data_IF_211686690108
#
_entry.id   IF_211686690108
#
_cell.length_a   1.000
_cell.length_b   1.000
_cell.length_c   1.000
_cell.angle_alpha   90.00
_cell.angle_beta   90.00
_cell.angle_gamma   90.00
#
_symmetry.space_group_name_H-M   'P 1'
#
loop_
_entity.id
_entity.type
_entity.pdbx_description
1 polymer ?
#
# COMPACT_ATOMS: atom_id res chain seq x y z
N UNK A 1 35.29 -13.79 7.16
CA UNK A 1 35.11 -13.18 6.28
C UNK A 1 35.68 -12.04 5.40
N UNK A 2 35.55 -12.69 4.30
CA UNK A 2 36.33 -11.93 3.25
C UNK A 2 36.78 -10.40 3.26
N UNK A 3 37.75 -9.66 2.88
CA UNK A 3 38.01 -8.25 3.14
C UNK A 3 37.34 -7.25 1.94
N UNK A 4 36.66 -7.74 0.64
CA UNK A 4 35.42 -7.55 -0.06
C UNK A 4 34.61 -7.46 0.18
N UNK A 5 34.08 -7.48 1.19
CA UNK A 5 32.13 -7.15 1.96
C UNK A 5 32.36 -5.91 2.65
N UNK A 6 33.81 -5.61 2.99
CA UNK A 6 33.78 -4.08 3.60
C UNK A 6 34.92 -2.82 2.81
N UNK A 7 34.30 -2.13 3.63
CA UNK A 7 35.27 -0.70 2.98
C UNK A 7 35.98 -0.10 3.75
N UNK A 8 37.54 0.56 3.26
CA UNK A 8 38.38 1.11 4.37
C UNK A 8 38.11 2.37 4.29
N UNK A 9 38.76 2.82 5.33
CA UNK A 9 38.72 4.53 5.16
C UNK A 9 38.75 4.89 4.05
N UNK A 10 39.74 5.21 3.04
CA UNK A 10 39.92 5.82 2.29
C UNK A 10 38.66 5.33 1.12
N UNK A 11 38.27 4.33 1.09
CA UNK A 11 37.13 4.04 0.23
C UNK A 11 36.06 4.35 0.50
N UNK A 12 35.71 4.73 2.06
CA UNK A 12 33.93 5.71 2.38
C UNK A 12 34.75 7.01 1.89
N UNK A 13 35.70 7.46 2.42
CA UNK A 13 35.82 8.53 2.27
C UNK A 13 35.74 9.26 0.49
N UNK A 14 36.26 8.15 -0.55
CA UNK A 14 36.27 8.37 -1.95
C UNK A 14 35.01 8.00 -2.42
N UNK A 15 33.99 7.20 -1.35
CA UNK A 15 32.39 7.18 -2.21
C UNK A 15 31.51 8.41 -1.54
N UNK A 16 31.55 8.68 -0.39
CA UNK A 16 31.34 9.91 0.07
C UNK A 16 31.32 11.59 -0.64
N UNK A 17 32.48 11.52 -0.89
CA UNK A 17 32.82 12.75 -2.26
C UNK A 17 32.14 12.24 -3.64
N UNK A 18 32.35 11.38 -4.28
CA UNK A 18 31.93 11.01 -5.32
C UNK A 18 30.59 10.94 -5.88
N UNK A 19 29.98 10.73 -4.69
CA UNK A 19 28.49 10.22 -4.60
C UNK A 19 27.96 11.54 -4.53
N UNK A 20 27.96 12.05 -3.24
CA UNK A 20 27.62 13.93 -3.18
C UNK A 20 27.80 14.36 -4.24
N UNK A 21 28.90 14.73 -4.98
CA UNK A 21 29.16 15.53 -5.93
C UNK A 21 28.35 15.18 -7.33
N UNK A 22 28.13 14.08 -7.23
CA UNK A 22 26.85 13.60 -8.17
C UNK A 22 26.11 13.71 -8.12
N UNK A 23 25.50 13.42 -6.77
CA UNK A 23 23.97 13.87 -6.45
C UNK A 23 23.39 15.69 -6.32
N UNK A 24 24.66 16.44 -6.23
CA UNK A 24 24.01 17.83 -6.50
C UNK A 24 23.96 18.09 -7.62
N UNK A 25 24.65 17.51 -8.51
CA UNK A 25 24.41 17.41 -10.23
C UNK A 25 22.95 17.33 -10.79
N UNK A 26 22.69 15.78 -10.10
CA UNK A 26 21.74 14.67 -10.72
C UNK A 26 20.52 14.77 -10.47
N UNK A 27 20.56 15.07 -8.96
CA UNK A 27 19.57 14.76 -8.26
C UNK A 27 18.01 15.52 -8.93
N UNK A 28 17.14 14.36 -9.25
CA UNK A 28 15.47 14.76 -9.29
C UNK A 28 14.99 16.06 -8.44
N UNK A 29 14.15 16.78 -9.17
CA UNK A 29 13.70 18.22 -8.18
C UNK A 29 12.10 17.32 -7.93
N UNK A 30 12.06 17.55 -6.61
CA UNK A 30 11.02 16.68 -6.14
C UNK A 30 9.87 17.35 -5.11
N UNK A 31 9.36 17.70 -5.03
CA UNK A 31 8.05 18.43 -3.88
C UNK A 31 8.97 18.54 -2.66
N UNK A 32 9.11 17.26 -1.79
CA UNK A 32 9.78 16.34 -0.48
C UNK A 32 10.86 17.00 -0.33
N UNK A 33 11.84 17.04 -1.02
CA UNK A 33 12.88 17.64 -1.43
C UNK A 33 13.03 18.99 -1.05
N UNK A 34 12.44 20.10 -1.45
CA UNK A 34 11.85 21.48 -1.57
C UNK A 34 11.65 21.75 -0.22
N UNK A 35 10.94 20.99 0.13
CA UNK A 35 9.64 20.65 1.32
C UNK A 35 11.11 20.89 2.78
N UNK A 36 12.01 19.75 2.71
CA UNK A 36 13.04 19.47 3.67
C UNK A 36 14.15 20.60 3.41
N UNK A 37 14.03 21.55 2.80
CA UNK A 37 14.40 22.67 3.16
C UNK A 37 13.88 24.09 3.77
N UNK A 38 12.63 23.61 4.60
CA UNK A 38 11.55 24.56 5.17
C UNK A 38 12.79 25.21 5.97
N UNK A 39 12.80 26.42 6.43
CA UNK A 39 13.26 26.88 7.97
C UNK A 39 12.73 26.24 9.21
N UNK A 40 11.18 26.01 9.23
CA UNK A 40 10.20 25.63 9.98
C UNK A 40 10.63 24.28 10.42
N UNK A 41 11.25 23.41 11.36
CA UNK A 41 11.32 22.35 11.62
C UNK A 41 10.32 20.78 12.00
N UNK A 42 9.22 21.99 12.25
CA UNK A 42 7.94 21.42 12.23
C UNK A 42 7.28 20.59 11.08
N UNK A 43 6.88 21.76 9.97
CA UNK A 43 6.40 21.57 8.89
C UNK A 43 8.18 20.38 7.80
N UNK A 44 8.97 20.69 8.39
CA UNK A 44 10.08 20.37 7.77
C UNK A 44 9.97 18.46 7.86
N UNK A 45 9.78 18.37 9.18
CA UNK A 45 9.78 17.07 9.83
C UNK A 45 8.55 16.59 8.94
N UNK A 46 7.58 16.70 9.21
CA UNK A 46 6.52 16.70 8.60
C UNK A 46 6.31 16.47 7.18
N UNK A 47 6.50 17.37 6.23
CA UNK A 47 6.64 16.77 4.72
C UNK A 47 7.19 15.99 4.75
N UNK A 48 8.63 15.56 5.07
CA UNK A 48 9.79 14.46 4.78
C UNK A 48 9.40 13.22 5.03
N UNK A 49 8.56 12.79 6.35
CA UNK A 49 7.74 11.80 6.54
C UNK A 49 6.46 11.47 5.94
N UNK A 50 5.69 12.14 5.20
CA UNK A 50 4.50 11.93 4.49
C UNK A 50 5.32 11.68 2.96
N UNK A 51 5.91 12.26 2.46
CA UNK A 51 6.76 11.49 1.68
C UNK A 51 7.29 10.34 1.51
N UNK A 52 8.03 9.71 2.59
CA UNK A 52 8.63 8.73 3.30
C UNK A 52 7.51 7.29 3.59
N UNK A 53 6.44 8.10 4.17
CA UNK A 53 5.24 7.06 4.08
C UNK A 53 4.71 6.51 3.15
N UNK A 54 4.23 7.71 1.53
CA UNK A 54 3.47 7.31 0.83
C UNK A 54 4.64 6.69 -0.47
N UNK A 55 6.00 6.93 -0.41
CA UNK A 55 6.76 6.18 -0.95
C UNK A 55 7.12 4.74 -0.65
N UNK A 56 6.69 4.54 0.50
CA UNK A 56 6.63 3.00 0.46
C UNK A 56 5.66 2.13 -0.24
N UNK A 57 6.58 0.98 -1.30
CA UNK A 57 5.96 0.04 -2.13
C UNK A 57 5.42 0.74 -3.31
N UNK A 58 5.86 2.40 -3.58
CA UNK A 58 4.74 3.27 -4.48
C UNK A 58 6.02 3.54 -5.51
N UNK A 59 5.15 4.00 -6.48
CA UNK A 59 6.66 5.05 -7.52
C UNK A 59 6.30 6.14 -7.21
N UNK A 60 7.60 6.78 -7.45
CA UNK A 60 7.51 8.25 -7.17
C UNK A 60 6.79 9.25 -7.91
N UNK A 61 6.56 8.81 -9.57
CA UNK A 61 5.93 9.43 -10.41
C UNK A 61 3.96 9.56 -10.14
N UNK A 62 3.96 8.38 -8.98
CA UNK A 62 2.47 8.47 -8.78
C UNK A 62 2.71 9.17 -7.22
N UNK A 63 3.51 8.79 -6.57
CA UNK A 63 2.98 9.42 -5.44
C UNK A 63 3.26 11.63 -5.60
N UNK A 64 4.30 11.92 -6.85
CA UNK A 64 3.98 13.17 -6.64
C UNK A 64 2.60 13.97 -6.70
N UNK A 65 1.56 13.46 -7.37
CA UNK A 65 0.31 14.29 -7.57
C UNK A 65 -0.24 14.16 -6.15
N UNK A 66 -0.30 12.79 -5.45
CA UNK A 66 -0.52 12.46 -3.99
C UNK A 66 0.10 13.21 -2.75
N UNK A 67 1.21 13.62 -2.72
CA UNK A 67 1.97 14.40 -2.00
C UNK A 67 1.28 15.92 -2.24
N UNK A 68 1.14 16.60 -3.42
CA UNK A 68 1.09 17.92 -3.79
C UNK A 68 -1.12 17.54 -2.95
N UNK A 69 -1.30 17.02 -3.56
CA UNK A 69 -2.83 17.30 -3.18
C UNK A 69 -3.03 16.82 -1.52
N UNK A 70 -2.43 16.50 -0.65
CA UNK A 70 -2.08 16.16 1.05
C UNK A 70 -1.44 17.35 1.34
N UNK A 71 -0.47 17.75 0.79
CA UNK A 71 0.09 18.98 1.52
C UNK A 71 -0.43 19.93 1.16
N UNK A 72 -1.29 20.33 0.42
CA UNK A 72 -2.58 21.23 0.00
C UNK A 72 -3.58 21.18 1.09
N UNK A 73 -4.31 20.00 1.21
CA UNK A 73 -4.75 19.95 2.30
C UNK A 73 -4.90 19.92 3.51
N UNK A 74 -3.96 19.14 3.98
CA UNK A 74 -3.35 19.26 5.33
C UNK A 74 -1.70 19.46 5.37
N UNK A 75 -1.54 20.65 5.30
CA UNK A 75 0.44 21.36 5.34
C UNK A 75 0.44 21.21 6.54
N UNK A 76 0.48 20.98 7.99
CA UNK A 76 1.39 20.41 9.14
C UNK A 76 0.46 19.29 9.53
N UNK A 77 1.18 19.00 10.37
CA UNK A 77 0.84 17.91 11.48
C UNK A 77 -0.52 17.91 12.08
N UNK A 78 -0.92 19.14 13.14
CA UNK A 78 -2.26 19.24 13.95
C UNK A 78 -3.17 19.56 12.85
N UNK A 79 -3.11 20.13 11.07
CA UNK A 79 -4.19 19.91 10.77
C UNK A 79 -4.82 18.09 10.38
N UNK A 80 -3.45 17.62 9.94
CA UNK A 80 -3.69 16.11 9.50
C UNK A 80 -4.58 15.28 11.17
N UNK A 81 -3.56 15.82 12.05
CA UNK A 81 -4.69 15.62 13.35
C UNK A 81 -6.17 15.59 13.62
N UNK A 82 -6.43 16.58 12.98
CA UNK A 82 -7.80 17.32 13.30
C UNK A 82 -8.86 16.40 12.17
N UNK A 83 -8.03 16.01 11.21
CA UNK A 83 -8.96 15.41 9.99
C UNK A 83 -9.88 14.49 10.21
N UNK A 84 -11.14 13.78 9.68
CA UNK A 84 -11.46 12.60 9.67
C UNK A 84 -10.79 11.20 9.03
N UNK A 85 -10.84 10.09 9.90
CA UNK A 85 -10.00 9.34 8.86
C UNK A 85 -10.90 8.73 8.12
N UNK A 86 -11.94 9.25 7.66
CA UNK A 86 -12.48 9.14 6.19
C UNK A 86 -12.07 10.19 4.95
N UNK A 87 -11.65 11.14 5.29
CA UNK A 87 -11.12 12.15 4.57
C UNK A 87 -9.88 11.71 4.37
N UNK A 88 -9.27 10.83 4.86
CA UNK A 88 -7.68 10.30 5.22
C UNK A 88 -7.61 9.04 4.19
N UNK A 89 -8.68 8.49 4.50
CA UNK A 89 -8.37 7.36 3.68
C UNK A 89 -9.12 7.78 2.10
N UNK A 90 -9.79 8.23 1.66
CA UNK A 90 -10.62 9.46 0.63
C UNK A 90 -8.87 10.01 -0.05
N UNK A 91 -8.39 10.77 0.06
CA UNK A 91 -7.19 11.34 -0.70
C UNK A 91 -6.22 10.50 -0.87
N UNK A 92 -6.10 9.55 -0.03
CA UNK A 92 -5.31 7.90 -0.28
C UNK A 92 -5.56 7.41 -1.45
N UNK A 93 -7.25 7.54 -1.73
CA UNK A 93 -7.43 6.08 -2.42
C UNK A 93 -7.09 5.85 -3.86
N UNK A 94 -6.65 5.36 -3.76
CA UNK A 94 -5.41 4.47 -5.02
C UNK A 94 -4.46 4.55 -5.17
N UNK A 95 -3.91 4.61 -4.23
CA UNK A 95 -2.34 4.38 -3.62
C UNK A 95 -2.10 3.44 -3.37
N UNK A 96 -3.27 2.55 -2.60
CA UNK A 96 -2.94 1.07 -1.73
C UNK A 96 -1.96 1.43 -0.39
N UNK A 97 -1.82 -0.16 -0.07
CA UNK A 97 -1.28 -0.21 1.39
C UNK A 97 -2.09 0.93 2.45
N UNK A 98 -3.57 1.35 2.52
CA UNK A 98 -4.19 2.10 3.11
C UNK A 98 -3.61 2.30 4.71
N UNK A 99 -3.19 1.09 5.31
CA UNK A 99 -2.70 1.01 6.67
C UNK A 99 -1.76 1.78 7.06
N UNK A 100 -1.54 2.35 5.62
CA UNK A 100 0.04 3.45 5.62
C UNK A 100 -0.38 4.94 6.45
N UNK A 101 -1.44 5.46 5.64
CA UNK A 101 -2.28 6.65 5.96
C UNK A 101 -3.18 6.22 7.28
N UNK A 102 -3.55 5.02 7.64
CA UNK A 102 -4.24 5.07 9.19
C UNK A 102 -3.29 5.22 9.94
N UNK A 103 -1.94 4.50 10.05
CA UNK A 103 -0.93 4.69 11.07
C UNK A 103 -0.21 6.35 10.95
N UNK A 104 0.34 7.00 9.92
CA UNK A 104 0.27 8.15 9.50
C UNK A 104 -0.45 9.28 10.32
N UNK A 105 -1.89 9.13 9.97
CA UNK A 105 -3.33 9.37 10.72
C UNK A 105 -2.95 9.57 12.19
N UNK A 106 -2.56 8.60 13.30
CA UNK A 106 -2.84 7.66 14.51
C UNK A 106 -1.46 8.51 14.78
N UNK A 107 -0.34 8.44 13.94
CA UNK A 107 1.53 9.49 14.27
C UNK A 107 1.04 10.40 14.68
N UNK A 108 0.15 11.44 13.75
CA UNK A 108 -0.24 13.02 13.69
C UNK A 108 -0.74 13.26 15.32
N UNK A 109 -2.04 12.57 15.23
CA UNK A 109 -2.69 12.41 16.80
C UNK A 109 -2.23 12.49 17.87
N UNK A 110 -0.71 11.70 17.91
CA UNK A 110 -0.06 11.06 18.86
C UNK A 110 0.73 12.50 18.77
N UNK A 111 1.56 13.17 17.70
CA UNK A 111 2.20 14.33 17.71
C UNK A 111 2.08 15.37 18.42
N UNK A 112 0.50 15.75 18.21
CA UNK A 112 -0.22 16.51 18.72
C UNK A 112 -0.43 16.22 20.25
N UNK A 113 -0.59 15.01 20.61
CA UNK A 113 -1.34 15.21 22.00
C UNK A 113 -0.34 14.91 22.87
N UNK A 114 1.05 14.39 22.31
CA UNK A 114 1.69 13.69 23.34
C UNK A 114 3.32 14.29 23.24
N UNK A 115 3.50 14.76 22.40
CA UNK A 115 4.49 16.00 22.02
C UNK A 115 4.14 17.52 21.70
N UNK A 116 2.83 17.86 21.99
CA UNK A 116 2.69 19.52 21.68
C UNK A 116 2.36 20.14 20.74
N UNK A 117 2.39 18.92 19.65
CA UNK A 117 2.52 19.48 18.37
C UNK A 117 3.85 19.52 17.35
N UNK A 118 5.08 19.02 18.33
CA UNK A 118 6.48 19.38 18.04
C UNK A 118 7.01 18.20 17.54
N UNK A 119 7.49 18.51 16.44
CA UNK A 119 7.75 17.09 15.73
C UNK A 119 9.17 16.13 16.21
N UNK A 120 8.89 15.45 16.53
CA UNK A 120 10.23 14.55 17.06
C UNK A 120 11.31 14.32 16.34
N UNK A 121 13.05 14.95 16.47
CA UNK A 121 14.18 14.71 15.91
C UNK A 121 14.77 13.91 15.51
N UNK A 122 14.75 13.16 16.98
CA UNK A 122 15.64 11.87 17.10
C UNK A 122 14.98 10.55 16.61
N UNK A 123 15.63 9.90 15.66
CA UNK A 123 15.50 8.73 14.94
C UNK A 123 14.93 7.72 16.13
N UNK A 124 15.80 7.61 17.14
CA UNK A 124 15.29 6.93 18.16
C UNK A 124 13.61 6.76 19.12
N UNK A 125 13.63 8.02 19.14
CA UNK A 125 12.30 8.89 19.65
C UNK A 125 11.45 8.55 18.38
N UNK A 126 11.33 8.84 17.53
CA UNK A 126 10.42 8.30 16.03
C UNK A 126 10.28 7.39 16.01
N UNK A 127 11.57 6.39 15.85
CA UNK A 127 11.06 4.87 16.26
C UNK A 127 9.95 4.09 17.11
N UNK A 128 10.34 4.66 18.25
CA UNK A 128 9.73 4.01 19.48
C UNK A 128 8.74 4.44 19.71
N UNK A 129 8.04 6.18 19.41
CA UNK A 129 7.17 6.45 19.83
C UNK A 129 6.03 6.74 18.58
N UNK A 130 6.16 6.99 17.73
CA UNK A 130 5.37 7.01 16.32
C UNK A 130 5.13 6.14 15.69
N UNK A 131 3.38 5.50 15.88
CA UNK A 131 3.11 4.64 14.69
C UNK A 131 3.44 4.06 13.41
N UNK A 132 4.10 3.68 13.06
CA UNK A 132 4.00 3.13 11.96
C UNK A 132 5.70 3.46 11.24
N UNK A 133 6.18 4.15 12.18
CA UNK A 133 7.76 4.47 11.82
C UNK A 133 8.55 3.44 12.17
N UNK A 134 9.26 2.41 11.47
CA UNK A 134 10.20 1.42 11.34
C UNK A 134 11.50 2.69 11.49
N UNK A 135 12.47 1.53 11.53
CA UNK A 135 14.06 1.79 11.24
C UNK A 135 14.49 2.60 10.27
N UNK A 136 13.84 2.28 9.06
CA UNK A 136 14.23 3.01 7.76
C UNK A 136 13.75 4.26 7.52
N UNK A 137 12.34 4.26 8.36
CA UNK A 137 11.50 5.78 8.37
C UNK A 137 11.94 6.89 9.01
N UNK A 138 12.25 6.18 10.54
CA UNK A 138 12.95 7.42 11.95
C UNK A 138 14.30 7.72 10.90
N UNK A 139 15.25 6.98 10.19
CA UNK A 139 16.49 7.11 9.91
C UNK A 139 16.39 8.30 8.68
N UNK A 140 15.28 7.80 7.35
CA UNK A 140 14.98 9.58 6.64
C UNK A 140 14.84 10.36 7.61
N UNK A 141 13.66 10.35 7.98
CA UNK A 141 13.30 11.62 8.37
C UNK A 141 14.43 12.58 9.33
N UNK A 142 15.28 11.56 10.43
CA UNK A 142 15.91 12.14 11.02
C UNK A 142 17.43 12.92 10.11
N UNK A 143 17.98 12.08 9.65
CA UNK A 143 19.04 12.49 8.65
C UNK A 143 18.31 13.29 7.18
N UNK A 144 17.32 13.36 7.18
CA UNK A 144 16.75 14.45 5.92
C UNK A 144 16.20 15.72 5.78
N UNK A 145 15.53 15.40 7.38
CA UNK A 145 14.66 17.13 7.71
C UNK A 145 16.00 17.56 8.94
N UNK A 146 16.12 16.82 10.05
CA UNK A 146 16.96 17.41 10.96
C UNK A 146 18.39 17.28 11.16
N UNK A 147 19.14 16.73 9.91
CA UNK A 147 20.89 16.74 9.51
C UNK A 147 21.13 15.67 10.65
N UNK A 148 20.46 15.05 11.16
CA UNK A 148 21.30 13.72 12.11
C UNK A 148 21.83 12.67 11.54
N UNK A 149 23.16 12.26 11.86
CA UNK A 149 23.92 11.61 11.42
C UNK A 149 23.42 9.58 11.41
N UNK A 150 22.64 9.39 10.50
CA UNK A 150 21.64 8.18 11.25
C UNK A 150 21.72 7.68 9.63
N UNK A 151 21.40 6.08 9.36
CA UNK A 151 21.51 5.46 8.28
C UNK A 151 20.33 5.46 7.52
N UNK A 152 20.32 5.19 6.19
CA UNK A 152 18.56 4.36 6.08
C UNK A 152 19.11 3.30 5.04
N UNK A 153 18.21 2.07 4.99
CA UNK A 153 18.44 0.74 4.30
C UNK A 153 17.11 0.75 3.97
N UNK A 154 16.69 1.22 2.68
CA UNK A 154 15.74 0.92 1.41
C UNK A 154 16.05 -0.53 0.83
N UNK A 155 15.08 -0.59 -0.51
CA UNK A 155 15.29 -1.54 -1.49
C UNK A 155 16.67 -1.06 -2.52
N UNK A 156 16.47 0.22 -2.53
CA UNK A 156 17.82 0.79 -3.66
C UNK A 156 19.23 0.71 -2.93
N UNK A 157 19.35 1.21 -1.66
CA UNK A 157 20.60 1.04 -1.15
C UNK A 157 20.96 0.04 -0.97
N UNK A 158 20.09 -1.34 -0.68
CA UNK A 158 20.62 -2.66 -0.23
C UNK A 158 20.78 -3.12 -1.78
N UNK A 159 20.21 -2.37 -3.10
CA UNK A 159 20.91 -3.15 -4.36
C UNK A 159 22.22 -2.48 -4.05
N UNK A 160 22.54 -1.05 -4.08
CA UNK A 160 23.33 -0.80 -4.01
C UNK A 160 24.90 -1.32 -3.51
N UNK A 161 24.39 -1.45 -2.18
CA UNK A 161 26.06 -1.61 -1.08
C UNK A 161 26.19 -3.47 -1.47
N UNK A 162 24.89 -4.31 -1.64
CA UNK A 162 25.06 -5.11 -2.15
C UNK A 162 26.06 -5.61 -3.54
N UNK A 163 26.19 -4.90 -5.00
CA UNK A 163 26.24 -4.75 -5.91
C UNK A 163 28.11 -4.09 -5.47
N UNK A 164 28.20 -3.12 -4.73
CA UNK A 164 29.41 -2.15 -4.07
C UNK A 164 30.37 -3.63 -3.68
N UNK A 165 29.78 -4.44 -2.80
CA UNK A 165 30.68 -5.31 -1.98
C UNK A 165 30.39 -6.62 -2.31
N UNK A 166 30.09 -7.04 -3.23
CA UNK A 166 29.33 -8.74 -3.67
C UNK A 166 29.10 -9.53 -2.43
N UNK A 167 27.81 -8.71 -1.90
CA UNK A 167 27.23 -9.56 -0.38
C UNK A 167 26.06 -10.69 -1.21
N UNK A 168 26.32 -11.71 -1.65
CA UNK A 168 25.58 -12.61 -2.36
C UNK A 168 24.76 -13.50 -1.26
N UNK A 169 25.01 -13.36 0.13
CA UNK A 169 24.20 -14.14 1.04
C UNK A 169 22.45 -13.06 0.94
N UNK A 170 21.89 -14.24 1.13
CA UNK A 170 19.84 -13.93 0.57
C UNK A 170 19.81 -12.36 1.97
N UNK A 171 19.22 -11.44 1.35
CA UNK A 171 19.07 -10.11 1.85
C UNK A 171 18.06 -10.25 3.00
N UNK A 172 17.18 -11.41 2.73
CA UNK A 172 15.83 -11.98 3.39
C UNK A 172 16.38 -12.13 5.15
N UNK A 173 17.59 -12.56 4.77
CA UNK A 173 18.40 -13.25 6.55
C UNK A 173 18.44 -11.90 7.27
N UNK A 174 18.35 -12.26 8.49
CA UNK A 174 18.56 -11.13 9.58
C UNK A 174 20.11 -11.01 9.65
N UNK A 175 21.14 -11.78 9.57
CA UNK A 175 22.41 -11.63 9.44
C UNK A 175 22.74 -10.57 8.31
N UNK A 176 22.09 -10.76 7.49
CA UNK A 176 22.65 -10.11 6.28
C UNK A 176 22.13 -8.57 6.02
N UNK A 177 20.93 -9.00 6.45
CA UNK A 177 20.44 -7.37 6.56
C UNK A 177 21.18 -6.45 7.70
N UNK A 178 21.43 -7.13 9.12
CA UNK A 178 22.12 -6.16 9.88
C UNK A 178 23.41 -5.67 9.73
N UNK A 179 24.24 -6.89 8.82
CA UNK A 179 25.58 -6.24 7.86
C UNK A 179 25.21 -5.17 7.01
N UNK A 180 23.84 -5.14 6.31
CA UNK A 180 23.84 -3.84 5.68
C UNK A 180 24.23 -2.87 6.49
N UNK A 181 23.36 -2.95 7.28
CA UNK A 181 22.72 -1.83 8.09
C UNK A 181 24.23 -1.25 8.87
N UNK A 182 24.79 -2.00 9.25
CA UNK A 182 26.36 -1.85 9.72
C UNK A 182 27.09 -1.12 8.72
N UNK A 183 26.98 -1.37 7.32
CA UNK A 183 27.37 -0.68 6.22
C UNK A 183 27.18 0.53 6.00
N UNK A 184 26.03 0.41 6.08
CA UNK A 184 25.46 1.92 5.69
C UNK A 184 25.35 3.24 7.06
N UNK A 185 25.53 2.78 8.28
CA UNK A 185 26.18 3.03 9.37
C UNK A 185 27.64 3.68 9.18
N UNK A 186 28.94 3.09 9.10
CA UNK A 186 29.77 3.38 8.23
C UNK A 186 30.05 4.47 7.06
N UNK A 187 28.91 4.07 6.17
CA UNK A 187 29.14 5.30 5.03
C UNK A 187 28.08 6.32 5.44
N UNK A 188 27.52 6.14 6.25
CA UNK A 188 26.74 7.57 6.10
C UNK A 188 27.36 9.22 6.22
N UNK A 189 27.06 10.17 5.78
CA UNK A 189 28.32 11.52 5.76
C UNK A 189 28.03 12.15 6.98
N UNK A 190 29.07 12.47 8.00
CA UNK A 190 28.44 13.38 9.33
C UNK A 190 28.48 14.64 9.28
N UNK A 191 28.43 15.35 7.71
CA UNK A 191 28.17 16.33 7.81
C UNK A 191 26.96 17.03 6.69
N UNK A 192 26.94 15.89 6.25
CA UNK A 192 25.45 16.01 4.78
C UNK A 192 24.92 14.70 4.79
N UNK A 193 24.22 14.11 6.13
CA UNK A 193 23.56 12.92 6.14
C UNK A 193 22.79 12.88 5.58
N UNK A 194 21.70 13.98 5.55
CA UNK A 194 20.38 13.88 4.94
C UNK A 194 20.31 13.87 2.77
N UNK A 195 21.60 14.54 2.86
CA UNK A 195 21.73 14.50 0.76
C UNK A 195 22.61 13.04 0.79
N UNK A 196 23.37 12.26 1.45
CA UNK A 196 24.34 10.82 1.29
C UNK A 196 23.16 10.23 1.09
N UNK A 197 22.15 10.35 2.54
CA UNK A 197 21.15 9.42 2.26
C UNK A 197 20.26 8.99 0.79
N UNK A 198 19.89 9.98 0.63
CA UNK A 198 19.21 10.66 -0.42
C UNK A 198 19.73 10.25 -1.48
N UNK A 199 21.52 10.16 -1.79
CA UNK A 199 22.20 10.54 -3.06
C UNK A 199 22.19 8.18 -2.93
N UNK A 200 22.28 7.91 -1.91
CA UNK A 200 22.39 6.46 -2.07
C UNK A 200 20.79 6.13 -3.30
N UNK A 201 19.75 6.48 -2.45
CA UNK A 201 18.56 5.99 -2.79
C UNK A 201 18.36 6.20 -4.56
N UNK A 202 18.60 7.72 -4.57
CA UNK A 202 18.93 8.19 -6.50
C UNK A 202 19.52 7.18 -6.95
N UNK A 203 20.76 6.79 -6.33
CA UNK A 203 22.32 6.19 -7.54
C UNK A 203 21.18 4.80 -7.38
N UNK A 204 20.21 3.98 -6.98
CA UNK A 204 19.78 3.05 -6.68
C UNK A 204 18.86 3.14 -7.63
N UNK A 205 17.76 4.06 -7.73
CA UNK A 205 16.75 4.69 -8.37
C UNK A 205 16.75 4.67 -9.65
N UNK A 206 17.94 5.50 -10.11
CA UNK A 206 17.91 6.19 -11.60
C UNK A 206 19.70 5.66 -12.40
N UNK A 207 20.59 5.14 -11.25
CA UNK A 207 21.56 4.59 -12.26
C UNK A 207 21.62 3.37 -11.90
N UNK A 208 21.89 2.78 -10.62
CA UNK A 208 22.24 1.28 -10.42
C UNK A 208 21.13 0.72 -10.40
N UNK A 209 20.12 0.50 -11.09
CA UNK A 209 18.99 0.02 -11.61
C UNK A 209 18.58 -1.36 -11.76
N UNK A 210 17.80 -2.36 -11.02
CA UNK A 210 17.22 -3.64 -10.81
C UNK A 210 17.41 -4.38 -12.17
N UNK A 211 17.15 -3.92 -13.72
CA UNK A 211 17.25 -4.53 -14.79
C UNK A 211 18.17 -3.44 -15.37
N UNK A 212 18.89 -3.21 -16.13
CA UNK A 212 19.65 -2.65 -16.80
C UNK A 212 20.54 -1.78 -16.26
N UNK A 213 21.55 -1.62 -15.09
CA UNK A 213 21.60 -1.11 -14.40
C UNK A 213 22.99 -0.18 -15.87
N UNK A 214 23.15 1.36 -15.53
CA UNK A 214 23.77 2.23 -16.12
C UNK A 214 25.47 2.29 -15.37
N UNK A 215 25.82 1.20 -15.51
CA UNK A 215 27.15 1.36 -14.66
C UNK A 215 28.75 2.29 -14.83
N UNK A 216 28.81 2.80 -16.57
CA UNK A 216 29.52 3.08 -17.29
C UNK A 216 29.78 5.09 -16.70
N UNK A 217 27.84 4.93 -16.26
CA UNK A 217 27.60 6.65 -16.00
C UNK A 217 27.57 6.67 -14.08
N UNK A 218 27.92 5.01 -13.74
CA UNK A 218 27.57 5.81 -12.19
C UNK A 218 29.17 6.04 -11.54
N UNK A 219 28.78 7.00 -10.82
CA UNK A 219 30.02 8.18 -9.72
C UNK A 219 30.94 6.97 -9.23
N UNK A 220 30.29 5.59 -8.67
CA UNK A 220 31.12 5.04 -7.89
C UNK A 220 31.97 4.05 -8.46
N UNK A 221 31.37 3.72 -9.95
CA UNK A 221 32.21 2.48 -10.78
C UNK A 221 32.98 3.54 -11.42
N UNK A 222 33.28 4.07 -11.73
CA UNK A 222 34.31 5.49 -12.33
C UNK A 222 35.37 5.84 -11.13
N UNK A 223 35.16 5.77 -9.97
CA UNK A 223 36.36 5.75 -8.59
C UNK A 223 36.85 4.40 -8.42
N UNK A 224 36.52 3.40 -9.36
CA UNK A 224 36.91 1.79 -9.07
C UNK A 224 36.36 0.98 -7.86
N UNK A 225 35.06 1.35 -7.09
CA UNK A 225 34.53 0.95 -5.80
C UNK A 225 33.33 -0.27 -6.13
N UNK A 226 32.94 -0.44 -7.13
CA UNK A 226 32.14 -1.38 -7.54
C UNK A 226 32.73 -3.23 -7.70
N UNK A 227 32.96 -3.91 -6.99
CA UNK A 227 33.29 -5.24 -7.21
C UNK A 227 32.80 -5.71 -7.65
N UNK A 228 31.40 -5.99 -7.63
CA UNK A 228 30.57 -6.52 -8.78
C UNK A 228 30.59 -6.10 -10.21
N UNK A 229 31.40 -5.35 -10.76
CA UNK A 229 31.52 -4.63 -11.63
C UNK A 229 32.58 -5.19 -12.22
N UNK A 230 33.75 -5.20 -11.56
CA UNK A 230 35.37 -5.51 -11.75
C UNK A 230 35.09 -7.08 -11.76
N UNK A 231 34.30 -7.82 -11.45
CA UNK A 231 33.73 -9.46 -11.04
C UNK A 231 33.54 -9.42 -12.63
N UNK A 232 32.27 -8.77 -13.28
CA UNK A 232 31.91 -9.02 -14.37
C UNK A 232 32.80 -8.89 -15.36
N UNK A 233 33.41 -7.90 -15.25
CA UNK A 233 34.10 -7.69 -16.54
C UNK A 233 35.90 -8.56 -16.52
N UNK A 234 36.05 -9.16 -15.07
CA UNK A 234 37.68 -9.77 -15.03
C UNK A 234 37.41 -11.27 -16.20
N UNK A 235 38.77 -11.24 -16.47
CA UNK A 235 39.36 -12.52 -17.36
C UNK A 235 39.19 -13.89 -16.92
N UNK A 236 38.99 -14.73 -16.93
CA UNK A 236 38.98 -16.37 -16.61
C UNK A 236 40.42 -16.36 -16.01
N UNK A 237 41.20 -15.82 -16.03
CA UNK A 237 42.81 -16.12 -15.61
C UNK A 237 42.65 -14.72 -14.07
N UNK A 238 42.16 -13.97 -13.66
CA UNK A 238 41.92 -13.10 -12.68
C UNK A 238 41.42 -13.32 -11.81
N UNK A 239 40.36 -14.71 -11.72
CA UNK A 239 39.59 -15.44 -10.86
C UNK A 239 40.43 -16.07 -9.66
N UNK A 240 41.22 -15.30 -8.96
CA UNK A 240 41.48 -15.97 -8.17
C UNK A 240 40.55 -16.66 -7.05
N UNK A 241 40.17 -17.84 -6.71
CA UNK A 241 39.75 -18.96 -5.95
C UNK A 241 40.09 -18.73 -4.58
N UNK A 242 40.00 -17.52 -4.00
CA UNK A 242 40.09 -17.57 -2.94
C UNK A 242 38.92 -17.91 -2.07
N UNK A 243 39.38 -18.99 -0.97
CA UNK A 243 38.96 -19.94 -0.53
C UNK A 243 37.24 -20.14 0.21
N UNK A 244 36.36 -20.35 -0.29
CA UNK A 244 35.27 -19.48 -0.65
C UNK A 244 34.11 -20.23 0.49
N UNK A 245 34.84 -21.11 0.94
CA UNK A 245 34.07 -22.64 1.88
C UNK A 245 33.36 -22.20 2.97
N UNK A 246 34.36 -21.04 3.71
CA UNK A 246 33.91 -20.19 4.78
C UNK A 246 33.33 -18.45 5.35
N UNK A 247 32.81 -18.13 3.66
CA UNK A 247 32.64 -17.17 3.91
C UNK A 247 30.77 -16.61 3.58
N UNK A 248 30.12 -16.54 4.44
CA UNK A 248 28.93 -16.71 4.59
C UNK A 248 28.08 -15.34 3.44
N UNK A 249 28.80 -14.24 3.79
CA UNK A 249 28.47 -13.14 2.64
C UNK A 249 28.53 -13.87 1.22
N UNK A 250 29.54 -14.52 0.66
CA UNK A 250 29.81 -14.71 -0.54
C UNK A 250 28.64 -14.89 -1.53
N UNK A 251 28.55 -15.23 -2.83
CA UNK A 251 27.56 -15.70 -3.47
C UNK A 251 28.19 -17.16 -3.76
N UNK A 252 27.01 -18.37 -3.36
CA UNK A 252 27.61 -19.68 -4.03
C UNK A 252 27.61 -19.96 -5.23
N UNK A 253 29.12 -20.23 -5.85
CA UNK A 253 29.19 -20.37 -7.38
C UNK A 253 28.16 -21.33 -7.82
N UNK A 254 27.30 -21.83 -7.44
CA UNK A 254 26.23 -22.67 -7.92
C UNK A 254 25.22 -21.93 -8.64
N UNK A 255 24.90 -20.54 -7.78
CA UNK A 255 23.68 -19.52 -8.29
C UNK A 255 24.45 -18.41 -9.15
N UNK A 256 25.69 -18.28 -9.30
CA UNK A 256 26.35 -17.01 -9.76
C UNK A 256 26.11 -17.64 -11.19
N UNK A 257 25.39 -16.52 -12.18
CA UNK A 257 25.35 -16.15 -13.73
C UNK A 257 26.12 -15.28 -13.78
N UNK A 258 27.07 -15.65 -14.87
CA UNK A 258 27.79 -14.60 -15.76
C UNK A 258 27.47 -13.98 -16.63
N UNK A 259 26.77 -13.95 -17.13
CA UNK A 259 26.02 -13.29 -17.99
C UNK A 259 24.89 -12.18 -17.46
N UNK A 260 24.11 -12.50 -16.14
CA UNK A 260 24.08 -11.45 -14.87
C UNK A 260 24.83 -10.63 -14.51
N UNK A 261 25.96 -10.66 -14.85
CA UNK A 261 27.12 -9.65 -14.42
C UNK A 261 26.59 -8.87 -12.59
N UNK A 262 26.55 -7.61 -12.63
CA UNK A 262 26.32 -7.11 -11.21
C UNK A 262 24.93 -7.71 -10.99
N UNK A 263 23.99 -8.09 -11.98
CA UNK A 263 22.31 -8.19 -11.62
C UNK A 263 22.41 -9.84 -10.81
N UNK A 264 23.46 -10.14 -10.50
CA UNK A 264 23.36 -10.86 -9.51
C UNK A 264 22.96 -10.56 -8.15
N UNK A 265 23.22 -9.61 -8.19
CA UNK A 265 22.85 -9.15 -6.53
C UNK A 265 22.35 -8.12 -6.98
N UNK A 266 20.77 -7.74 -5.53
CA UNK A 266 20.93 -8.57 -4.38
C UNK A 266 20.43 -10.23 -4.59
N UNK A 267 21.21 -11.19 -3.81
CA UNK A 267 20.47 -12.22 -3.79
C UNK A 267 19.00 -12.47 -2.96
N UNK A 268 17.89 -12.80 -3.80
CA UNK A 268 16.80 -13.09 -2.95
C UNK A 268 16.20 -14.58 -2.61
N UNK A 269 15.85 -15.23 -1.49
CA UNK A 269 15.28 -16.59 -1.52
C UNK A 269 13.62 -15.83 -2.49
N UNK A 270 13.49 -17.45 -2.84
CA UNK A 270 12.00 -17.41 -3.61
C UNK A 270 10.80 -17.04 -2.78
N UNK A 271 10.11 -16.17 -3.31
CA UNK A 271 9.16 -16.21 -2.71
C UNK A 271 8.13 -17.10 -2.95
N UNK A 272 7.30 -17.11 -1.69
CA UNK A 272 6.05 -18.22 -1.54
C UNK A 272 5.09 -17.10 -2.86
N UNK A 273 3.89 -18.54 -2.78
CA UNK A 273 2.87 -18.24 -4.14
C UNK A 273 1.85 -17.15 -3.49
N UNK A 274 1.35 -16.51 -4.21
CA UNK A 274 0.08 -15.99 -3.37
C UNK A 274 -0.99 -16.98 -3.42
N UNK A 275 -1.46 -16.63 -2.00
CA UNK A 275 -3.11 -17.27 -1.58
C UNK A 275 -4.09 -17.10 -2.72
N UNK A 276 -4.94 -18.03 -2.99
CA UNK A 276 -5.68 -17.72 -3.89
C UNK A 276 -6.82 -17.31 -3.13
N UNK A 277 -8.09 -16.79 -3.00
CA UNK A 277 -9.54 -16.08 -2.52
C UNK A 277 -10.73 -16.12 -3.08
N UNK A 278 -11.80 -16.11 -2.91
CA UNK A 278 -13.00 -15.92 -3.67
C UNK A 278 -13.63 -15.11 -2.62
N UNK A 279 -14.39 -13.95 -3.06
CA UNK A 279 -15.21 -13.30 -2.69
C UNK A 279 -16.31 -12.97 -3.21
N UNK A 280 -17.42 -13.55 -2.86
CA UNK A 280 -18.84 -13.21 -3.50
C UNK A 280 -19.28 -12.03 -3.07
N UNK A 281 -19.83 -11.02 -3.97
CA UNK A 281 -20.24 -9.37 -3.98
C UNK A 281 -21.40 -9.49 -4.58
N UNK A 282 -22.22 -8.93 -3.51
CA UNK A 282 -23.88 -8.03 -4.16
C UNK A 282 -24.03 -6.28 -4.39
N UNK A 283 -23.88 -6.21 -5.58
CA UNK A 283 -24.03 -4.65 -5.80
C UNK A 283 -25.92 -4.40 -5.76
N UNK A 284 -26.11 -4.28 -4.53
CA UNK A 284 -26.83 -3.40 -4.19
C UNK A 284 -27.07 -2.16 -4.04
N UNK A 285 -28.17 -1.67 -5.04
CA UNK A 285 -28.50 -0.32 -5.89
C UNK A 285 -30.10 -0.34 -5.74
N UNK A 286 -30.55 0.86 -5.56
CA UNK A 286 -31.70 1.41 -6.12
C UNK A 286 -32.32 2.83 -6.63
N UNK A 287 -33.33 2.59 -7.03
CA UNK A 287 -33.26 4.32 -8.22
C UNK A 287 -34.31 5.20 -7.29
N UNK A 288 -34.05 6.52 -7.08
CA UNK A 288 -35.05 7.59 -6.55
C UNK A 288 -34.83 8.56 -7.44
N UNK A 289 -36.14 9.03 -7.79
CA UNK A 289 -36.44 10.21 -8.40
C UNK A 289 -36.75 11.26 -7.68
N UNK A 290 -35.75 12.11 -8.12
CA UNK A 290 -35.02 13.13 -7.72
C UNK A 290 -35.12 14.47 -9.22
N UNK A 291 -35.96 15.33 -8.46
CA UNK A 291 -36.02 17.12 -9.87
C UNK A 291 -35.89 16.64 -11.56
N UNK A 292 -36.94 15.45 -11.37
CA UNK A 292 -37.97 14.91 -12.39
C UNK A 292 -36.18 13.56 -13.01
N UNK A 293 -35.37 13.52 -12.28
CA UNK A 293 -34.34 12.44 -12.98
C UNK A 293 -34.28 11.60 -12.20
N UNK A 294 -34.17 10.61 -12.82
CA UNK A 294 -34.27 8.66 -12.15
C UNK A 294 -32.47 9.01 -11.59
N UNK A 295 -32.11 9.00 -10.35
CA UNK A 295 -30.71 8.75 -9.79
C UNK A 295 -30.93 7.01 -8.87
N UNK A 296 -29.78 6.76 -9.24
CA UNK A 296 -29.35 5.43 -8.81
C UNK A 296 -28.41 5.42 -7.44
N UNK A 297 -28.64 4.70 -6.35
CA UNK A 297 -27.69 5.18 -5.24
C UNK A 297 -27.58 3.29 -4.66
N UNK A 298 -26.32 3.38 -4.20
CA UNK A 298 -25.74 1.97 -4.36
C UNK A 298 -24.86 1.80 -2.68
N UNK A 299 -25.31 0.34 -1.92
CA UNK A 299 -24.91 0.42 -0.70
C UNK A 299 -23.94 0.14 -0.63
N UNK A 300 -23.04 0.63 -0.05
CA UNK A 300 -21.63 0.47 0.78
C UNK A 300 -21.58 0.11 2.51
N UNK A 301 -21.07 -0.68 2.32
CA UNK A 301 -20.75 -1.60 4.22
C UNK A 301 -19.55 -0.63 3.99
N UNK A 302 -18.83 -0.87 5.49
CA UNK A 302 -17.71 -0.36 5.79
C UNK A 302 -17.24 -1.56 6.83
N UNK A 303 -16.19 -1.90 6.09
CA UNK A 303 -15.00 -2.29 6.49
C UNK A 303 -14.63 -2.85 8.00
N UNK A 304 -14.46 -3.80 8.25
CA UNK A 304 -13.81 -4.06 9.75
C UNK A 304 -12.48 -2.90 10.30
N UNK A 305 -12.41 -2.77 11.47
CA UNK A 305 -10.92 -1.91 11.92
C UNK A 305 -9.77 -2.26 11.75
N UNK A 306 -9.76 -3.75 11.46
CA UNK A 306 -8.61 -4.97 11.49
C UNK A 306 -8.64 -5.76 9.61
N UNK A 307 -7.72 -5.88 9.70
CA UNK A 307 -7.79 -6.99 8.45
C UNK A 307 -7.27 -6.27 7.18
N UNK A 308 -7.58 -6.59 5.97
CA UNK A 308 -7.38 -6.81 4.67
C UNK A 308 -8.32 -5.64 4.51
N UNK A 309 -8.10 -4.14 4.25
CA UNK A 309 -8.51 -2.84 3.60
C UNK A 309 -9.41 -2.53 4.81
N UNK A 310 -9.25 -2.54 6.23
CA UNK A 310 -9.66 -2.49 7.01
C UNK A 310 -9.86 -0.72 7.02
N UNK A 311 -11.37 -0.66 7.41
CA UNK A 311 -11.89 0.77 7.73
C UNK A 311 -12.40 1.69 5.95
N UNK A 312 -12.03 0.74 5.26
CA UNK A 312 -12.78 1.40 3.71
C UNK A 312 -14.50 0.84 3.60
N UNK A 313 -14.56 1.58 2.48
CA UNK A 313 -16.13 1.29 1.84
C UNK A 313 -16.03 0.14 1.22
N UNK A 314 -17.00 -0.80 0.73
CA UNK A 314 -17.16 -1.54 -0.04
C UNK A 314 -18.60 -2.42 -0.37
N UNK A 315 -18.81 -2.95 -1.72
CA UNK A 315 -20.04 -3.48 -1.38
C UNK A 315 -20.26 -4.59 -0.74
N UNK A 316 -21.37 -4.94 -0.20
CA UNK A 316 -21.50 -6.14 0.48
C UNK A 316 -21.22 -7.40 -0.10
N UNK A 317 -20.40 -7.99 0.77
CA UNK A 317 -19.44 -9.59 0.36
C UNK A 317 -19.21 -10.11 1.40
N UNK A 318 -19.11 -11.31 0.75
CA UNK A 318 -18.55 -12.65 1.90
C UNK A 318 -17.30 -13.33 0.83
N UNK A 319 -16.12 -13.46 1.70
CA UNK A 319 -15.21 -13.81 1.66
C UNK A 319 -14.95 -15.40 1.89
N UNK A 320 -14.97 -16.16 0.90
CA UNK A 320 -14.82 -18.24 1.28
C UNK A 320 -13.49 -18.26 1.21
N UNK A 321 -12.64 -18.80 1.77
CA UNK A 321 -11.42 -19.77 1.56
C UNK A 321 -11.30 -20.60 0.84
N UNK A 322 -12.20 -21.59 0.24
CA UNK A 322 -12.39 -22.55 -1.06
C UNK A 322 -11.59 -21.77 -2.21
N UNK A 323 -10.82 -22.93 -2.68
CA UNK A 323 -10.27 -22.95 -3.69
C UNK A 323 -11.30 -23.23 -5.16
N UNK A 324 -11.94 -24.27 -4.37
CA UNK A 324 -13.50 -24.83 -5.67
C UNK A 324 -14.74 -24.17 -5.77
N UNK A 325 -14.62 -23.44 -6.25
CA UNK A 325 -16.13 -23.24 -6.61
C UNK A 325 -16.62 -23.04 -7.46
N UNK A 326 -17.97 -24.23 -7.82
CA UNK A 326 -18.44 -24.34 -8.59
C UNK A 326 -19.83 -23.01 -8.71
N UNK A 327 -20.67 -23.16 -9.93
CA UNK A 327 -21.58 -21.59 -9.68
C UNK A 327 -22.58 -21.94 -8.66
N UNK A 328 -22.88 -23.37 -8.63
CA UNK A 328 -24.31 -23.77 -7.49
C UNK A 328 -23.84 -23.02 -6.18
N UNK A 329 -22.18 -23.47 -5.82
CA UNK A 329 -21.64 -23.14 -4.50
C UNK A 329 -21.41 -21.65 -4.71
N UNK A 330 -21.29 -20.66 -5.46
CA UNK A 330 -21.24 -19.47 -5.58
C UNK A 330 -22.33 -18.94 -5.19
N UNK A 331 -23.92 -19.33 -5.58
CA UNK A 331 -24.47 -18.87 -5.27
C UNK A 331 -25.25 -19.10 -3.97
N UNK A 332 -24.76 -20.22 -3.48
CA UNK A 332 -25.27 -20.89 -1.98
C UNK A 332 -24.57 -19.50 -0.88
N UNK A 333 -23.61 -18.54 -1.13
CA UNK A 333 -23.27 -17.80 -0.12
C UNK A 333 -24.20 -16.43 -0.54
N UNK A 334 -24.96 -16.24 -0.84
CA UNK A 334 -26.19 -14.79 -1.45
C UNK A 334 -26.88 -14.90 -0.19
N UNK A 335 -27.06 -15.90 0.05
CA UNK A 335 -28.06 -15.58 1.81
C UNK A 335 -27.14 -14.99 2.95
N UNK A 336 -26.01 -15.46 3.00
CA UNK A 336 -24.90 -15.08 3.83
C UNK A 336 -24.82 -13.45 3.33
N UNK A 337 -24.82 -12.85 2.35
CA UNK A 337 -24.48 -11.84 2.29
C UNK A 337 -25.63 -10.74 2.34
N UNK A 338 -26.96 -11.24 1.86
CA UNK A 338 -28.74 -11.07 2.17
C UNK A 338 -28.18 -10.73 3.69
N UNK A 339 -27.94 -12.00 4.52
CA UNK A 339 -28.11 -11.51 5.71
C UNK A 339 -27.20 -10.11 6.65
N UNK A 340 -26.31 -9.97 5.96
CA UNK A 340 -25.53 -9.25 6.35
C UNK A 340 -25.94 -7.59 6.06
N UNK A 341 -26.18 -7.52 4.84
CA UNK A 341 -27.39 -6.57 4.48
C UNK A 341 -28.34 -6.00 5.50
N UNK A 342 -29.08 -7.54 5.86
CA UNK A 342 -30.41 -7.09 6.36
C UNK A 342 -29.95 -6.84 7.90
N UNK A 343 -28.54 -7.14 8.18
CA UNK A 343 -27.85 -6.96 9.75
C UNK A 343 -27.45 -5.48 9.44
N UNK A 344 -27.05 -4.97 8.66
CA UNK A 344 -26.70 -3.67 8.55
C UNK A 344 -27.49 -2.93 8.19
N UNK A 345 -28.98 -3.19 7.93
CA UNK A 345 -29.60 -1.87 7.58
C UNK A 345 -31.00 -2.10 8.70
N UNK A 346 -30.87 -2.37 10.35
CA UNK A 346 -31.51 -2.59 11.01
C UNK A 346 -33.11 -2.37 11.19
N UNK A 347 -33.61 -3.50 9.93
CA UNK A 347 -35.18 -3.38 9.66
C UNK A 347 -35.56 -2.20 9.00
N UNK A 348 -34.93 -1.77 8.36
CA UNK A 348 -35.59 -0.28 7.65
C UNK A 348 -35.80 -0.68 6.07
N UNK A 349 -35.69 -1.90 6.06
CA UNK A 349 -35.68 -2.58 4.66
C UNK A 349 -36.24 -3.40 5.08
N UNK A 350 -38.14 -3.50 4.94
CA UNK A 350 -38.88 -4.80 4.94
C UNK A 350 -38.64 -5.88 3.90
N UNK A 351 -37.42 -6.13 3.56
CA UNK A 351 -37.41 -7.58 2.91
C UNK A 351 -38.31 -8.89 3.33
N UNK A 352 -39.51 -8.65 3.30
CA UNK A 352 -40.46 -9.52 3.76
C UNK A 352 -40.62 -10.73 3.10
N UNK A 353 -39.83 -11.23 1.84
CA UNK A 353 -39.44 -12.43 1.65
C UNK A 353 -37.70 -12.39 0.80
N UNK A 354 -36.96 -13.06 0.97
CA UNK A 354 -35.71 -12.98 0.34
C UNK A 354 -36.30 -14.36 -0.53
N UNK A 355 -37.67 -14.66 -0.83
CA UNK A 355 -38.09 -15.97 -1.95
C UNK A 355 -38.16 -14.85 -3.23
N UNK A 356 -38.28 -13.37 -3.27
CA UNK A 356 -38.76 -12.30 -4.50
C UNK A 356 -37.41 -11.43 -4.81
N UNK A 357 -36.67 -11.87 -4.18
CA UNK A 357 -35.18 -11.12 -4.50
C UNK A 357 -34.76 -11.23 -6.04
N UNK A 358 -34.69 -10.46 -7.10
CA UNK A 358 -34.13 -10.71 -8.41
C UNK A 358 -32.22 -10.53 -8.19
N UNK A 359 -31.73 -11.83 -7.79
CA UNK A 359 -30.05 -11.80 -8.07
C UNK A 359 -30.03 -11.84 -9.23
N UNK A 360 -29.13 -10.87 -10.10
CA UNK A 360 -28.39 -11.22 -11.23
C UNK A 360 -26.71 -11.69 -10.99
N UNK A 361 -26.29 -12.42 -11.80
CA UNK A 361 -24.67 -12.57 -11.84
C UNK A 361 -24.69 -11.53 -13.24
N UNK A 362 -23.58 -11.19 -13.02
CA UNK A 362 -22.57 -10.13 -13.52
C UNK A 362 -21.46 -10.56 -14.17
N UNK A 363 -20.67 -11.34 -13.14
CA UNK A 363 -19.31 -12.13 -13.40
C UNK A 363 -17.99 -12.01 -12.65
N UNK A 364 -17.03 -12.09 -13.00
CA UNK A 364 -16.09 -12.10 -12.31
C UNK A 364 -14.77 -11.39 -12.38
N UNK A 365 -14.13 -11.04 -11.31
CA UNK A 365 -13.09 -9.48 -11.55
C UNK A 365 -12.01 -10.45 -10.60
N UNK A 366 -10.86 -10.59 -11.20
CA UNK A 366 -9.84 -10.78 -10.62
C UNK A 366 -8.93 -9.69 -10.43
N UNK A 367 -8.17 -9.62 -9.17
CA UNK A 367 -7.82 -8.14 -8.25
C UNK A 367 -6.35 -9.19 -7.72
N UNK A 368 -5.67 -8.53 -8.13
CA UNK A 368 -4.01 -9.36 -7.91
C UNK A 368 -3.40 -8.10 -6.15
N UNK A 369 -3.55 -8.65 -5.24
CA UNK A 369 -2.59 -8.35 -4.22
C UNK A 369 -1.45 -8.35 -3.91
N UNK A 370 -0.35 -8.07 -3.16
CA UNK A 370 0.79 -8.33 -3.12
C UNK A 370 1.02 -10.16 -2.85
N UNK A 371 -0.04 -10.60 -1.66
CA UNK A 371 0.27 -11.97 -1.32
C UNK A 371 -1.11 -12.93 -1.50
N UNK A 372 -2.10 -11.81 -1.80
CA UNK A 372 -3.27 -12.51 -1.96
C UNK A 372 -4.07 -12.43 -3.57
N UNK A 373 -4.43 -13.56 -4.66
CA UNK A 373 -5.15 -13.67 -5.76
C UNK A 373 -6.44 -13.76 -5.22
N UNK A 374 -7.25 -12.41 -5.35
CA UNK A 374 -8.95 -12.29 -5.21
C UNK A 374 -9.57 -12.55 -6.09
N UNK A 375 -10.88 -13.57 -6.44
CA UNK A 375 -11.88 -13.03 -7.21
C UNK A 375 -13.03 -13.04 -7.07
N UNK A 376 -13.11 -11.63 -7.39
CA UNK A 376 -14.54 -11.06 -6.75
C UNK A 376 -15.61 -12.07 -8.20
N UNK A 377 -16.83 -12.43 -7.08
CA UNK A 377 -17.40 -12.90 -8.15
C UNK A 377 -19.01 -12.39 -8.00
N UNK A 378 -19.49 -11.57 -8.93
CA UNK A 378 -20.65 -10.06 -8.48
C UNK A 378 -21.83 -10.46 -9.23
N UNK A 379 -22.29 -10.04 -7.98
CA UNK A 379 -24.23 -10.15 -8.61
C UNK A 379 -24.52 -9.17 -8.08
N UNK A 380 -25.26 -8.24 -9.18
CA UNK A 380 -26.41 -7.15 -9.01
C UNK A 380 -27.46 -7.76 -8.09
N UNK A 381 -28.05 -6.54 -7.00
CA UNK A 381 -29.45 -6.68 -6.55
C UNK A 381 -30.02 -5.53 -6.06
N UNK A 382 -31.10 -5.50 -7.29
CA UNK A 382 -32.04 -4.08 -7.32
C UNK A 382 -33.07 -4.39 -6.29
N UNK A 383 -33.35 -3.09 -5.36
CA UNK A 383 -34.07 -2.94 -4.24
C UNK A 383 -35.32 -2.59 -4.68
N UNK A 384 -36.27 -2.44 -5.02
CA UNK A 384 -37.68 -1.53 -4.62
C UNK A 384 -38.01 -1.25 -3.86
N UNK A 385 -37.91 0.59 -3.51
CA UNK A 385 -38.37 0.93 -2.22
C UNK A 385 -39.76 0.69 -2.19
N UNK A 386 -40.53 0.17 -1.32
CA UNK A 386 -41.84 0.23 -0.80
C UNK A 386 -41.77 1.90 -0.09
N UNK A 387 -42.39 2.54 -0.39
CA UNK A 387 -42.91 4.07 -0.12
C UNK A 387 -42.71 4.90 1.13
N UNK A 388 -41.20 4.79 1.88
CA UNK A 388 -41.15 4.90 3.34
C UNK A 388 -39.53 5.71 2.50
N UNK A 389 -39.91 7.34 2.97
CA UNK A 389 -38.52 7.91 2.53
C UNK A 389 -37.34 7.25 3.59
N UNK A 390 -36.16 7.36 3.26
CA UNK A 390 -34.84 7.37 3.60
C UNK A 390 -34.93 8.54 4.35
N UNK A 391 -34.50 8.52 5.67
CA UNK A 391 -34.86 9.69 6.26
C UNK A 391 -33.86 10.50 5.36
N UNK A 392 -33.92 11.80 5.03
CA UNK A 392 -32.86 12.83 4.65
C UNK A 392 -31.64 12.87 5.08
N UNK A 393 -31.93 12.57 6.35
CA UNK A 393 -30.47 12.61 7.86
C UNK A 393 -29.46 11.65 7.23
N UNK A 394 -29.75 10.45 6.73
CA UNK A 394 -29.05 9.43 5.74
C UNK A 394 -28.33 9.93 4.53
N UNK A 395 -28.78 11.10 4.06
CA UNK A 395 -27.93 11.21 3.45
C UNK A 395 -27.27 12.62 3.28
N UNK A 396 -25.68 12.27 3.27
CA UNK A 396 -24.80 13.00 3.72
C UNK A 396 -24.93 14.67 3.41
N UNK A 397 -24.60 15.08 4.15
CA UNK A 397 -23.84 15.96 4.50
C UNK A 397 -22.23 15.83 5.33
N UNK A 398 -21.08 16.27 4.35
CA UNK A 398 -19.96 15.74 4.85
C UNK A 398 -19.47 16.91 5.90
N UNK A 399 -20.29 18.11 6.13
CA UNK A 399 -19.88 18.94 7.13
C UNK A 399 -20.55 19.61 8.40
N UNK A 400 -21.68 18.37 8.81
CA UNK A 400 -22.57 18.73 10.11
C UNK A 400 -21.99 17.25 11.17
N UNK A 401 -20.88 18.28 11.67
CA UNK A 401 -20.71 17.85 13.19
C UNK A 401 -21.68 17.54 13.81
N UNK A 402 -22.93 17.21 13.66
CA UNK A 402 -23.96 16.42 14.08
C UNK A 402 -24.30 15.24 13.93
N UNK A 403 -24.25 14.38 15.36
CA UNK A 403 -23.99 12.80 15.34
C UNK A 403 -25.69 12.77 15.27
N UNK A 404 -26.20 12.81 14.48
CA UNK A 404 -27.60 11.51 14.24
C UNK A 404 -27.44 10.49 14.03
N UNK A 405 -26.98 9.86 15.01
CA UNK A 405 -26.36 8.51 14.98
C UNK A 405 -27.65 7.92 14.57
N UNK A 406 -27.55 7.07 13.53
CA UNK A 406 -29.14 6.10 13.32
C UNK A 406 -28.00 5.16 14.22
N UNK A 407 -28.68 4.81 15.27
CA UNK A 407 -28.17 3.94 16.14
C UNK A 407 -27.93 2.73 15.89
N UNK A 408 -26.62 2.26 15.39
CA UNK A 408 -26.64 1.00 14.91
C UNK A 408 -25.60 0.48 16.41
N UNK A 409 -25.61 -0.97 16.53
CA UNK A 409 -25.20 -1.86 17.42
C UNK A 409 -23.79 -1.43 17.40
N UNK A 410 -22.93 -1.20 18.30
CA UNK A 410 -21.31 -0.75 18.25
C UNK A 410 -20.28 -1.75 17.51
N UNK A 411 -21.26 -2.93 17.67
CA UNK A 411 -20.51 -3.92 17.24
C UNK A 411 -20.74 -4.61 15.14
N UNK A 412 -21.44 -3.63 14.30
CA UNK A 412 -21.84 -4.28 13.33
C UNK A 412 -21.79 -3.05 12.26
N UNK A 413 -21.13 -3.36 11.11
CA UNK A 413 -20.27 -2.60 10.09
C UNK A 413 -21.16 -1.75 9.54
N UNK A 414 -21.24 -0.05 9.63
CA UNK A 414 -21.75 1.23 9.18
C UNK A 414 -22.48 0.93 7.37
N UNK A 415 -23.46 0.74 7.50
CA UNK A 415 -24.34 1.62 5.99
C UNK A 415 -24.45 2.44 6.00
N UNK A 416 -24.15 2.71 4.42
CA UNK A 416 -24.91 4.05 3.56
C UNK A 416 -24.72 3.98 2.31
N UNK A 417 -26.36 4.62 2.18
CA UNK A 417 -26.47 4.84 0.39
C UNK A 417 -25.48 5.37 0.25
N UNK A 418 -25.29 5.79 -1.45
CA UNK A 418 -24.35 6.98 -2.01
C UNK A 418 -24.79 6.76 -3.42
N UNK A 419 -24.70 8.03 -3.77
CA UNK A 419 -24.76 8.41 -5.12
C UNK A 419 -23.36 7.63 -5.75
N UNK A 420 -23.49 7.62 -7.65
CA UNK A 420 -22.62 7.10 -8.26
C UNK A 420 -21.43 8.20 -8.34
N UNK A 421 -21.70 9.89 -7.97
CA UNK A 421 -20.60 10.33 -7.88
C UNK A 421 -20.26 10.36 -7.02
N UNK A 422 -20.57 10.06 -5.52
CA UNK A 422 -20.39 10.11 -4.35
C UNK A 422 -19.74 8.67 -3.94
N UNK A 423 -19.83 7.71 -4.66
CA UNK A 423 -18.82 6.45 -4.73
C UNK A 423 -17.66 6.99 -4.97
N UNK A 424 -17.46 8.03 -5.93
CA UNK A 424 -15.90 7.83 -6.53
C UNK A 424 -15.47 8.88 -5.47
N UNK A 425 -15.79 9.51 -4.87
CA UNK A 425 -15.14 9.92 -4.03
C UNK A 425 -14.97 9.24 -2.43
N UNK A 426 -15.76 8.32 -2.74
CA UNK A 426 -15.47 7.31 -1.34
C UNK A 426 -14.31 6.81 -1.26
N UNK A 427 -14.12 6.40 0.42
CA UNK A 427 -12.82 5.92 0.43
C UNK A 427 -13.22 4.17 0.06
N UNK A 428 -13.01 4.09 -1.29
CA UNK A 428 -13.38 2.77 -0.93
C UNK A 428 -11.90 2.15 -1.84
N UNK A 429 -11.60 0.65 -1.96
CA UNK A 429 -10.60 0.26 -2.76
C UNK A 429 -10.12 0.35 -4.15
N UNK A 430 -9.23 0.15 -4.87
CA UNK A 430 -9.02 -0.32 -6.11
C UNK A 430 -9.57 -1.10 -6.75
N UNK A 431 -9.59 -2.54 -5.61
CA UNK A 431 -10.59 -3.54 -5.79
C UNK A 431 -11.95 -2.86 -6.39
N UNK A 432 -12.41 -2.19 -5.33
CA UNK A 432 -14.01 -1.88 -5.00
C UNK A 432 -14.29 -0.92 -6.45
N UNK A 433 -13.08 -0.54 -7.13
CA UNK A 433 -13.70 0.60 -8.20
C UNK A 433 -13.36 -0.34 -9.38
N UNK A 434 -12.94 -1.03 -9.62
CA UNK A 434 -13.08 -2.64 -10.80
C UNK A 434 -13.94 -3.07 -10.56
N UNK A 435 -14.39 -3.63 -9.51
CA UNK A 435 -15.67 -4.57 -9.41
C UNK A 435 -16.99 -3.57 -9.90
N UNK A 436 -16.85 -2.64 -9.69
CA UNK A 436 -18.08 -1.04 -9.91
C UNK A 436 -18.32 -1.00 -11.34
N UNK A 437 -16.88 -0.67 -12.15
CA UNK A 437 -16.81 -0.57 -13.53
C UNK A 437 -17.43 -1.53 -14.28
N UNK A 438 -17.25 -3.14 -13.64
CA UNK A 438 -17.37 -4.27 -14.62
C UNK A 438 -18.67 -4.43 -14.15
N UNK A 439 -19.50 -3.97 -13.28
CA UNK A 439 -21.06 -3.72 -13.65
C UNK A 439 -21.28 -3.13 -14.74
N UNK A 440 -20.79 -1.86 -14.35
CA UNK A 440 -21.35 -0.53 -15.61
C UNK A 440 -20.79 -1.06 -16.30
N UNK A 441 -20.03 -1.37 -17.15
CA UNK A 441 -20.40 -1.86 -18.53
C UNK A 441 -20.83 -3.56 -18.83
N UNK A 442 -21.27 -4.16 -17.74
CA UNK A 442 -22.19 -5.05 -18.01
C UNK A 442 -23.76 -4.62 -18.57
N UNK A 443 -24.05 -3.41 -17.77
CA UNK A 443 -25.30 -2.37 -18.28
C UNK A 443 -25.61 -1.77 -19.69
N UNK A 444 -24.02 -1.75 -20.26
CA UNK A 444 -23.88 -1.30 -21.67
C UNK A 444 -24.05 -2.44 -22.34
N UNK A 445 -23.76 -3.60 -22.22
CA UNK A 445 -23.79 -4.96 -23.41
C UNK A 445 -24.88 -5.89 -23.19
N UNK A 446 -26.07 -5.73 -22.58
CA UNK A 446 -26.99 -6.52 -22.19
C UNK A 446 -28.27 -6.59 -22.77
N UNK A 447 -28.07 -7.48 -23.88
CA UNK A 447 -29.58 -8.13 -24.04
C UNK A 447 -30.07 -9.07 -23.40
N UNK A 448 -31.29 -9.27 -22.87
CA UNK A 448 -32.00 -10.02 -22.01
C UNK A 448 -31.71 -11.45 -21.50
N UNK A 449 -30.57 -12.05 -21.11
CA UNK A 449 -30.52 -13.39 -20.65
C UNK A 449 -31.40 -13.70 -19.25
N UNK A 450 -32.79 -13.96 -19.35
CA UNK A 450 -32.98 -14.11 -18.03
C UNK A 450 -33.29 -15.98 -17.45
N UNK A 451 -31.96 -16.14 -16.28
CA UNK A 451 -31.92 -17.49 -15.78
C UNK A 451 -33.11 -17.59 -14.51
N UNK A 452 -33.67 -18.79 -14.75
CA UNK A 452 -34.16 -19.22 -13.62
C UNK A 452 -33.38 -19.07 -12.35
N UNK A 453 -33.58 -18.24 -11.42
CA UNK A 453 -32.56 -18.71 -9.67
C UNK A 453 -33.99 -18.55 -8.73
N UNK A 454 -34.98 -19.20 -9.46
CA UNK A 454 -36.27 -19.35 -8.73
C UNK A 454 -35.83 -20.95 -7.76
N UNK A 455 -35.72 -22.04 -8.69
CA UNK A 455 -35.47 -23.12 -8.09
C UNK A 455 -34.45 -23.61 -7.19
N UNK A 456 -33.16 -22.81 -7.06
CA UNK A 456 -32.55 -23.14 -5.98
C UNK A 456 -32.84 -22.60 -4.65
N UNK A 457 -33.24 -21.23 -4.69
CA UNK A 457 -33.37 -20.53 -3.53
C UNK A 457 -34.20 -21.04 -2.12
N UNK A 458 -35.36 -21.81 -2.89
CA UNK A 458 -36.59 -23.02 -2.45
C UNK A 458 -35.70 -24.17 -2.03
N UNK A 459 -34.94 -24.67 -2.72
CA UNK A 459 -34.20 -26.33 -1.85
C UNK A 459 -33.08 -26.00 -1.03
N UNK A 460 -32.76 -24.76 -0.97
CA UNK A 460 -32.06 -24.63 0.52
C UNK A 460 -32.62 -23.83 1.27
N UNK A 461 -33.50 -23.31 1.56
CA UNK A 461 -34.48 -22.64 2.53
C UNK A 461 -34.94 -24.04 3.24
N UNK A 462 -35.54 -24.92 2.56
CA UNK A 462 -36.29 -26.20 3.20
C UNK A 462 -34.85 -27.32 3.60
N UNK A 463 -33.73 -26.96 3.44
CA UNK A 463 -32.58 -27.70 3.60
C UNK A 463 -31.75 -27.62 5.36
N UNK A 464 -31.66 -26.25 5.13
CA UNK A 464 -31.76 -25.39 6.50
C UNK A 464 -32.79 -25.62 7.95
N UNK A 465 -34.17 -25.57 7.66
CA UNK A 465 -35.15 -25.74 8.38
C UNK A 465 -34.96 -27.05 8.97
N UNK A 466 -34.33 -28.14 8.63
CA UNK A 466 -34.15 -29.37 9.44
C UNK A 466 -33.56 -29.37 10.30
N UNK A 467 -32.71 -28.50 10.99
CA UNK A 467 -31.81 -28.52 11.57
C UNK A 467 -32.32 -27.77 12.81
N UNK A 468 -33.33 -28.25 13.83
CA UNK A 468 -33.57 -28.21 14.87
C UNK A 468 -33.39 -29.26 16.36
#
# INVERSE_FOLDING_TARGET
MCSIHSFTTNQIEKLRESLLLWYDRSKRDLPWRRMALNPDPNLRGYAVWVSEVMLQQTQVKTVIDYYDRWMKKWPSVDQLASASLDDVNSLWSGLGYYSRARLLHKGAEKIVNEFNGIFPQSAEVLKRSIPGVGRYTAGAIASIAFNQCTPVLDGNVIRVLTRLRQIGSPVQLPTSMEYLWNLATKLVDPDRPGDFNQALMELGAVCCTPKNPDCMKCPLNKVGLCESYKQANASKSDYISTDLEDCHLCINSSVYQKSLGVMNYPVKLSKREPRKQNTVILITHTSRKENEALKNYYLLLQRPKTGLLAGLWEFPSYTIEDDKLTSEIQQSFIPLVIDRITNALNSSLNITSINELNVKPIGEVLHIFSHIHMTYIVFELKVEQQQQPIPSECLNNPNTTTTTTCDWPPSLNSGRWVSREDLNDSAISTATRKVFAHFENSKSSHSEVSVHVHYLILTLINKLGNWT
#
